data_IF_974532639169
#
_entry.id   IF_974532639169
#
_cell.length_a   1.000
_cell.length_b   1.000
_cell.length_c   1.000
_cell.angle_alpha   90.00
_cell.angle_beta   90.00
_cell.angle_gamma   90.00
#
_symmetry.space_group_name_H-M   'P 1'
#
loop_
_entity.id
_entity.type
_entity.pdbx_description
1 polymer ?
#
# COMPACT_ATOMS: atom_id res chain seq x y z
N UNK A 1 7.77 9.76 7.31
CA UNK A 1 7.33 9.88 5.77
C UNK A 1 6.11 9.91 5.64
N UNK A 2 5.64 11.16 5.00
CA UNK A 2 3.93 11.57 4.74
C UNK A 2 3.66 10.32 3.69
N UNK A 3 3.54 9.32 3.59
CA UNK A 3 2.96 8.52 2.83
C UNK A 3 1.50 8.29 2.97
N UNK A 4 0.99 8.80 1.52
CA UNK A 4 -0.46 8.81 1.34
C UNK A 4 -0.92 10.21 0.94
N UNK A 5 0.07 11.38 1.86
CA UNK A 5 -0.85 12.84 2.52
C UNK A 5 -1.39 13.59 1.24
N UNK A 6 -1.47 13.17 0.03
CA UNK A 6 -1.87 13.59 -1.61
C UNK A 6 -3.66 13.03 -1.21
N UNK A 7 -3.71 11.92 -1.22
CA UNK A 7 -5.16 10.82 -1.23
C UNK A 7 -5.74 10.77 0.44
N UNK A 8 -4.98 11.35 1.22
CA UNK A 8 -5.57 11.76 2.79
C UNK A 8 -6.22 13.07 2.88
N UNK A 9 -6.02 13.96 1.57
CA UNK A 9 -6.64 15.51 0.95
C UNK A 9 -7.50 14.91 0.20
N UNK A 10 -8.12 13.83 -0.73
CA UNK A 10 -8.81 13.70 -1.56
C UNK A 10 -10.26 14.07 -1.56
N UNK A 11 -10.73 14.68 -2.30
CA UNK A 11 -12.20 14.95 -2.53
C UNK A 11 -12.59 13.31 -2.19
N UNK A 12 -12.25 12.28 -2.98
CA UNK A 12 -12.97 10.90 -2.88
C UNK A 12 -12.55 10.34 -1.63
N UNK A 13 -14.03 9.89 -1.23
CA UNK A 13 -13.90 9.15 0.01
C UNK A 13 -13.40 7.61 -0.18
N UNK A 14 -13.61 7.28 -1.28
CA UNK A 14 -12.76 5.70 -0.88
C UNK A 14 -11.46 5.74 -1.38
N UNK A 15 -10.72 6.95 -2.17
CA UNK A 15 -9.44 6.97 -2.16
C UNK A 15 -8.67 7.13 -0.74
N UNK A 16 -9.44 8.11 -0.38
CA UNK A 16 -9.47 8.84 1.41
C UNK A 16 -9.67 7.35 2.30
N UNK A 17 -10.26 6.97 2.22
CA UNK A 17 -10.60 5.68 3.56
C UNK A 17 -9.26 4.53 2.75
N UNK A 18 -9.24 4.25 2.01
CA UNK A 18 -7.86 2.94 1.20
C UNK A 18 -6.61 3.63 1.49
N UNK A 19 -6.65 5.24 1.83
CA UNK A 19 -4.95 5.40 1.94
C UNK A 19 -4.81 5.42 3.78
N UNK A 20 -6.06 5.82 4.32
CA UNK A 20 -5.85 5.21 5.79
C UNK A 20 -5.71 4.38 6.29
N UNK A 21 -6.16 3.39 5.39
CA UNK A 21 -5.74 1.82 5.55
C UNK A 21 -4.57 1.55 5.57
N UNK A 22 -3.57 2.01 4.32
CA UNK A 22 -2.60 1.78 3.73
C UNK A 22 -1.27 2.45 4.54
N UNK A 23 -1.84 4.02 4.95
CA UNK A 23 -0.55 4.52 6.11
C UNK A 23 -0.59 4.04 7.33
N UNK A 24 -1.47 3.08 7.99
CA UNK A 24 -2.08 2.67 9.10
C UNK A 24 -1.17 1.32 9.16
N UNK A 25 -1.70 0.38 8.14
CA UNK A 25 -0.49 -0.87 8.22
C UNK A 25 1.05 -0.61 8.14
N UNK A 26 1.23 0.28 6.84
CA UNK A 26 2.96 0.64 6.51
C UNK A 26 2.99 0.92 7.90
N UNK A 27 2.01 1.84 8.44
CA UNK A 27 2.83 2.44 9.74
C UNK A 27 3.46 1.56 11.34
N UNK A 28 2.46 0.67 11.16
CA UNK A 28 2.67 -0.51 12.11
C UNK A 28 4.06 -1.61 11.63
N UNK A 29 4.02 -1.83 10.09
CA UNK A 29 4.83 -2.52 9.95
C UNK A 29 6.78 -1.27 9.98
N UNK A 30 6.55 -0.14 9.97
CA UNK A 30 8.03 0.73 10.17
C UNK A 30 8.54 0.69 11.55
N UNK A 31 7.12 0.17 13.07
CA UNK A 31 7.23 0.24 14.37
C UNK A 31 8.24 -1.15 14.19
N UNK A 32 7.75 -2.34 13.49
CA UNK A 32 8.58 -3.53 13.99
C UNK A 32 9.58 -3.96 13.19
N UNK A 33 10.45 -2.41 12.56
CA UNK A 33 11.94 -2.24 11.54
C UNK A 33 11.63 -3.35 10.47
N UNK A 34 10.80 -3.36 10.00
CA UNK A 34 10.41 -4.00 8.78
C UNK A 34 10.46 -2.86 7.42
N UNK A 35 11.60 -2.76 6.61
CA UNK A 35 11.92 -2.35 5.19
C UNK A 35 10.45 -2.06 4.54
N UNK A 36 9.67 -1.43 4.70
CA UNK A 36 8.57 -0.79 3.39
C UNK A 36 9.67 -1.07 2.06
N UNK A 37 8.89 -1.89 1.09
CA UNK A 37 9.78 -1.94 -0.45
C UNK A 37 9.30 -0.91 -1.20
N UNK A 38 9.72 -0.26 -2.12
CA UNK A 38 9.33 0.47 -3.22
C UNK A 38 7.62 -0.12 -3.91
N UNK A 39 8.02 -1.35 -4.04
CA UNK A 39 6.87 -1.85 -4.67
C UNK A 39 5.55 -2.10 -3.58
N UNK A 40 5.59 -2.13 -2.43
CA UNK A 40 4.61 -2.04 -2.05
C UNK A 40 3.86 -0.78 -1.82
N UNK A 41 4.58 0.64 -1.56
CA UNK A 41 4.22 1.51 -1.81
C UNK A 41 3.23 1.96 -3.03
N UNK A 42 4.06 1.77 -4.42
CA UNK A 42 2.84 1.37 -5.63
C UNK A 42 1.89 0.88 -5.55
N UNK A 43 1.37 -0.23 -4.88
CA UNK A 43 1.06 -1.34 -5.39
C UNK A 43 0.06 -1.13 -4.41
N UNK A 44 0.27 0.08 -2.92
CA UNK A 44 -1.10 0.72 -2.28
C UNK A 44 -1.28 1.95 -3.21
N UNK A 45 -0.62 2.69 -3.81
CA UNK A 45 -1.37 3.86 -4.83
C UNK A 45 -1.99 3.12 -6.20
N UNK A 46 -1.90 2.22 -6.65
CA UNK A 46 -3.05 1.60 -7.69
C UNK A 46 -3.92 1.12 -6.69
N UNK A 47 -3.89 0.36 -6.16
CA UNK A 47 -5.02 0.41 -5.01
C UNK A 47 -6.30 1.69 -4.61
N UNK A 48 -5.32 2.03 -3.98
CA UNK A 48 -5.87 3.48 -3.88
C UNK A 48 -6.91 4.71 -5.22
N UNK A 49 -6.07 4.64 -6.12
CA UNK A 49 -6.44 4.99 -7.31
C UNK A 49 -7.40 3.91 -7.93
N UNK A 50 -7.62 2.83 -7.64
CA UNK A 50 -8.67 1.85 -8.15
C UNK A 50 -8.28 0.89 -9.38
N UNK A 51 -6.97 1.03 -9.42
CA UNK A 51 -6.46 0.53 -11.02
C UNK A 51 -6.34 -1.22 -10.88
N UNK A 52 -6.37 -1.22 -9.19
CA UNK A 52 -6.45 -2.82 -8.63
C UNK A 52 -6.77 -3.17 -7.48
N UNK A 53 -7.59 -4.32 -7.45
CA UNK A 53 -8.60 -4.99 -6.30
C UNK A 53 -7.64 -5.33 -5.57
N UNK A 54 -8.17 -5.09 -4.07
CA UNK A 54 -7.29 -6.11 -3.26
C UNK A 54 -6.78 -7.33 -3.41
N UNK A 55 -7.29 -8.28 -4.20
CA UNK A 55 -7.07 -9.27 -4.31
C UNK A 55 -5.78 -9.78 -5.56
N UNK A 56 -5.70 -8.55 -6.24
CA UNK A 56 -4.92 -8.31 -6.85
C UNK A 56 -3.52 -7.91 -6.05
N UNK A 57 -3.58 -7.08 -5.35
CA UNK A 57 -2.95 -6.42 -4.57
C UNK A 57 -2.26 -7.30 -3.78
N UNK A 58 -3.03 -8.82 -3.08
CA UNK A 58 -2.16 -9.65 -2.38
C UNK A 58 -1.83 -10.60 -3.25
N UNK A 59 -2.31 -10.97 -4.34
CA UNK A 59 -1.30 -11.82 -5.98
C UNK A 59 0.31 -11.24 -6.22
N UNK A 60 0.11 -10.15 -6.37
CA UNK A 60 1.13 -8.84 -6.60
C UNK A 60 2.28 -8.83 -5.11
N UNK A 61 2.21 -9.23 -3.84
CA UNK A 61 2.62 -9.17 -2.80
C UNK A 61 3.64 -10.62 -2.85
N UNK A 62 2.06 -11.35 -3.19
CA UNK A 62 2.80 -12.78 -2.95
C UNK A 62 3.84 -13.32 -4.02
N UNK A 63 3.83 -12.98 -5.12
CA UNK A 63 4.49 -13.16 -6.28
C UNK A 63 5.85 -12.54 -6.07
N UNK A 64 6.27 -11.03 -5.30
CA UNK A 64 7.18 -10.76 -5.41
C UNK A 64 7.91 -10.86 -4.45
N UNK A 65 7.67 -11.89 -3.06
CA UNK A 65 8.04 -11.69 -1.69
C UNK A 65 8.61 -13.32 -2.24
N UNK A 66 7.62 -14.33 -3.29
CA UNK A 66 8.25 -15.32 -3.40
C UNK A 66 9.42 -15.48 -4.51
N UNK A 67 9.86 -14.68 -5.17
CA UNK A 67 11.31 -14.30 -5.83
C UNK A 67 12.21 -13.71 -5.12
N UNK A 68 11.95 -12.91 -3.93
CA UNK A 68 13.18 -12.64 -2.79
C UNK A 68 13.35 -14.07 -2.56
N UNK A 69 12.89 -14.83 -2.04
CA UNK A 69 13.05 -16.13 -1.55
C UNK A 69 13.89 -17.13 -2.23
N UNK A 70 14.00 -17.31 -3.95
CA UNK A 70 14.76 -17.77 -4.57
C UNK A 70 16.00 -17.58 -4.68
#
# INVERSE_FOLDING_TARGET
MNVFEEYLNSEDLEKRERAKLWRTSIGLQDVDNLRVSNFLIETARKHIEGEISMDEVGRSIDEYYKKDES
#
